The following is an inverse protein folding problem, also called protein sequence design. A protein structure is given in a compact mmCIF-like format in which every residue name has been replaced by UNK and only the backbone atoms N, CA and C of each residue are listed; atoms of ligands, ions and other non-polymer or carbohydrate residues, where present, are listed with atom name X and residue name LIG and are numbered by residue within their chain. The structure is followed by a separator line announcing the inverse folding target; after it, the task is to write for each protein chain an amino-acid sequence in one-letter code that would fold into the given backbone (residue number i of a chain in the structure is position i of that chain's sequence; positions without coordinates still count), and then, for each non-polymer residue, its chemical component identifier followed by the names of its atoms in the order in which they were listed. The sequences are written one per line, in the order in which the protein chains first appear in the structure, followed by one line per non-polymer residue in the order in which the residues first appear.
data_IF_066168578215
#
_entry.id   IF_066168578215
#
_cell.length_a   1.000
_cell.length_b   1.000
_cell.length_c   1.000
_cell.angle_alpha   90.00
_cell.angle_beta   90.00
_cell.angle_gamma   90.00
#
_symmetry.space_group_name_H-M   'P 1'
#
loop_
_entity.id
_entity.type
_entity.pdbx_description
1 polymer ?
#
# COMPACT_ATOMS: atom_id res chain seq x y z
N UNK A 1 15.86 1.11 -6.76
CA UNK A 1 15.15 2.09 -7.12
C UNK A 1 15.86 3.42 -6.33
N UNK A 2 16.65 4.79 -7.37
CA UNK A 2 17.40 5.52 -6.95
C UNK A 2 16.53 6.51 -5.74
N UNK A 3 17.21 6.92 -4.91
CA UNK A 3 16.66 7.78 -3.66
C UNK A 3 16.05 9.29 -4.29
N UNK A 4 16.58 9.45 -5.63
CA UNK A 4 16.22 10.93 -6.84
C UNK A 4 15.58 10.50 -6.74
N UNK A 5 14.79 9.43 -7.75
CA UNK A 5 13.44 9.01 -8.11
C UNK A 5 12.41 9.44 -7.58
N UNK A 6 12.92 8.65 -6.78
CA UNK A 6 11.47 8.64 -5.21
C UNK A 6 11.28 10.27 -4.87
N UNK A 7 12.07 10.63 -4.31
CA UNK A 7 11.80 12.48 -4.13
C UNK A 7 11.08 12.99 -5.32
N UNK A 8 11.84 12.72 -6.58
CA UNK A 8 10.71 13.25 -7.41
C UNK A 8 9.36 12.90 -8.19
N UNK A 9 9.28 12.11 -8.25
CA UNK A 9 7.79 10.94 -7.83
C UNK A 9 6.81 11.52 -6.76
N UNK A 10 7.32 12.02 -5.90
CA UNK A 10 6.43 12.25 -4.76
C UNK A 10 6.43 14.05 -4.49
N UNK A 11 7.36 14.82 -5.53
CA UNK A 11 7.10 16.11 -5.71
C UNK A 11 6.37 16.73 -6.70
N UNK A 12 6.12 15.58 -7.67
CA UNK A 12 4.85 15.50 -9.32
C UNK A 12 3.69 15.47 -8.58
N UNK A 13 4.00 14.17 -7.54
CA UNK A 13 2.43 13.91 -6.92
C UNK A 13 1.70 14.92 -6.02
N UNK A 14 2.35 15.66 -5.30
CA UNK A 14 2.48 16.56 -4.30
C UNK A 14 1.77 17.67 -5.16
N UNK A 15 2.12 18.40 -6.39
CA UNK A 15 2.01 18.94 -7.10
C UNK A 15 0.54 18.76 -7.89
N UNK A 16 0.58 17.43 -8.10
CA UNK A 16 -0.91 16.90 -8.79
C UNK A 16 -2.00 17.19 -7.66
N UNK A 17 -1.50 16.68 -6.50
CA UNK A 17 -2.44 17.07 -5.24
C UNK A 17 -2.86 18.27 -5.08
N UNK A 18 -1.93 19.16 -5.40
CA UNK A 18 -1.90 20.72 -4.80
C UNK A 18 -3.00 21.16 -5.85
N UNK A 19 -3.77 20.88 -6.92
CA UNK A 19 -5.06 21.10 -7.65
C UNK A 19 -6.55 20.22 -7.52
N UNK A 20 -7.76 20.73 -7.81
CA UNK A 20 -8.99 19.67 -7.07
C UNK A 20 -8.94 19.07 -8.37
N UNK A 21 -8.75 18.76 -9.56
CA UNK A 21 -8.99 18.28 -10.70
C UNK A 21 -7.82 16.59 -10.59
N UNK A 22 -6.70 17.21 -10.47
CA UNK A 22 -5.79 16.21 -9.63
C UNK A 22 -5.99 15.21 -8.93
N UNK A 23 -6.54 15.79 -7.57
CA UNK A 23 -7.25 15.07 -6.47
C UNK A 23 -8.18 13.99 -7.01
N UNK A 24 -9.00 14.39 -8.20
CA UNK A 24 -10.62 13.41 -8.58
C UNK A 24 -9.31 12.29 -9.00
N UNK A 25 -8.75 13.33 -10.20
CA UNK A 25 -7.57 12.44 -11.16
C UNK A 25 -7.09 11.20 -10.40
N UNK A 26 -6.88 11.12 -9.35
CA UNK A 26 -5.73 10.22 -8.50
C UNK A 26 -6.84 9.25 -7.82
N UNK A 27 -7.92 9.50 -7.33
CA UNK A 27 -9.38 9.10 -6.74
C UNK A 27 -9.09 7.96 -7.54
N UNK A 28 -10.08 8.72 -8.70
CA UNK A 28 -10.32 7.74 -9.81
C UNK A 28 -10.00 6.15 -10.43
N UNK A 29 -8.07 6.71 -10.14
CA UNK A 29 -6.92 5.90 -10.71
C UNK A 29 -7.25 4.95 -9.46
N UNK A 30 -7.13 5.14 -8.48
CA UNK A 30 -7.39 4.05 -7.40
C UNK A 30 -8.52 3.41 -7.24
N UNK A 31 -9.88 3.57 -7.66
CA UNK A 31 -11.14 3.14 -7.71
C UNK A 31 -11.16 2.20 -8.86
N UNK A 32 -10.44 2.62 -10.36
CA UNK A 32 -10.23 2.20 -11.17
C UNK A 32 -9.69 0.89 -11.30
N UNK A 33 -8.28 0.52 -10.42
CA UNK A 33 -7.67 -0.22 -10.51
C UNK A 33 -7.84 -1.12 -9.45
N UNK A 34 -9.03 -1.30 -8.58
CA UNK A 34 -9.56 -1.88 -7.70
C UNK A 34 -9.24 -2.18 -6.77
N UNK A 35 -8.26 -1.41 -6.22
CA UNK A 35 -6.71 -1.68 -5.10
C UNK A 35 -8.18 -1.54 -4.00
N UNK A 36 -9.02 -0.77 -3.74
CA UNK A 36 -9.91 -0.76 -2.41
C UNK A 36 -11.14 -2.24 -2.62
N UNK A 37 -11.17 -2.63 -3.98
CA UNK A 37 -12.82 -3.71 -4.01
C UNK A 37 -11.93 -5.12 -3.48
N UNK A 38 -12.63 -5.74 -2.57
CA UNK A 38 -12.54 -7.31 -1.89
C UNK A 38 -12.90 -8.17 -3.21
N UNK A 39 -11.49 -8.54 -3.03
CA UNK A 39 -11.20 -9.62 -4.11
C UNK A 39 -12.12 -11.40 -4.23
N UNK A 40 -13.39 -10.88 -3.24
CA UNK A 40 -14.41 -12.09 -3.32
C UNK A 40 -15.36 -12.03 -3.90
N UNK A 41 -15.89 -10.90 -4.72
CA UNK A 41 -16.93 -10.52 -5.34
C UNK A 41 -17.22 -10.81 -6.53
N UNK A 42 -16.27 -11.27 -7.74
CA UNK A 42 -16.28 -11.77 -8.73
C UNK A 42 -15.51 -12.60 -9.25
N UNK A 43 -15.58 -13.61 -9.32
CA UNK A 43 -15.21 -15.40 -9.79
C UNK A 43 -14.59 -15.05 -11.44
N UNK A 44 -13.22 -14.93 -10.96
CA UNK A 44 -12.17 -14.56 -11.83
C UNK A 44 -11.81 -15.59 -12.95
N UNK A 45 -11.27 -15.37 -14.68
CA UNK A 45 -10.40 -16.64 -14.81
C UNK A 45 -9.37 -16.41 -14.60
N UNK A 46 -8.67 -17.78 -14.49
CA UNK A 46 -6.85 -17.66 -13.90
C UNK A 46 -6.46 -16.41 -14.76
N UNK A 47 -6.35 -15.77 -16.07
CA UNK A 47 -5.89 -14.86 -17.03
C UNK A 47 -6.37 -13.62 -16.50
N UNK A 48 -7.86 -13.74 -16.00
CA UNK A 48 -8.54 -12.12 -15.35
C UNK A 48 -8.12 -12.39 -13.72
N UNK A 49 -7.12 -13.07 -13.22
CA UNK A 49 -6.48 -12.90 -11.45
C UNK A 49 -5.00 -12.68 -12.08
N UNK A 50 -4.65 -12.31 -12.12
CA UNK A 50 -2.93 -11.97 -13.13
C UNK A 50 -3.02 -10.46 -13.23
N UNK A 51 -3.81 -10.92 -14.57
CA UNK A 51 -4.27 -8.96 -14.78
C UNK A 51 -5.22 -7.85 -13.71
N UNK A 52 -5.41 -8.17 -13.31
CA UNK A 52 -6.62 -7.79 -11.72
C UNK A 52 -5.15 -7.48 -10.66
N UNK A 53 -4.97 -8.54 -10.49
CA UNK A 53 -3.33 -8.26 -9.20
C UNK A 53 -2.15 -7.42 -10.05
N UNK A 54 -2.45 -7.25 -11.41
CA UNK A 54 -1.15 -5.94 -11.59
C UNK A 54 -2.03 -4.91 -11.82
N UNK A 55 -3.53 -4.92 -12.29
CA UNK A 55 -4.13 -3.50 -11.65
C UNK A 55 -4.16 -3.02 -10.25
N UNK A 56 -4.20 -4.10 -9.34
CA UNK A 56 -4.26 -3.42 -7.74
C UNK A 56 -2.52 -3.45 -7.11
N UNK A 57 -1.63 -3.83 -7.90
CA UNK A 57 -0.53 -3.28 -7.50
C UNK A 57 -0.14 -1.73 -7.84
N UNK A 58 -0.75 -1.70 -8.95
CA UNK A 58 -0.44 -0.17 -9.98
C UNK A 58 -1.55 0.91 -8.52
N UNK A 59 -2.50 0.42 -8.45
CA UNK A 59 -3.48 1.28 -7.39
C UNK A 59 -2.94 1.38 -6.12
N UNK A 60 -2.17 0.57 -5.46
CA UNK A 60 -1.65 0.01 -4.21
C UNK A 60 -0.50 1.54 -4.45
N UNK A 61 0.59 1.18 -5.97
CA UNK A 61 1.58 2.38 -5.87
C UNK A 61 0.90 3.69 -5.77
N UNK A 62 0.09 4.30 -6.65
CA UNK A 62 -0.76 5.07 -6.53
C UNK A 62 -0.90 6.27 -5.20
N UNK A 63 -1.67 4.57 -4.64
CA UNK A 63 -2.17 4.78 -3.33
C UNK A 63 -0.94 5.35 -2.28
N UNK A 64 0.42 4.68 -2.25
CA UNK A 64 1.44 5.08 -1.79
C UNK A 64 1.94 6.01 -1.76
N UNK A 65 2.56 6.37 -3.30
CA UNK A 65 2.59 8.10 -3.72
C UNK A 65 2.25 9.14 -2.81
N UNK A 66 0.98 8.95 -3.19
CA UNK A 66 -0.38 9.81 -2.49
C UNK A 66 0.13 10.33 -1.60
N UNK A 67 0.08 9.19 -0.60
CA UNK A 67 0.48 9.01 0.71
C UNK A 67 1.53 9.79 1.27
N UNK A 68 2.74 8.94 0.80
CA UNK A 68 3.80 10.02 0.96
C UNK A 68 3.97 11.26 0.73
N UNK A 69 2.98 12.12 -0.43
CA UNK A 69 3.17 13.59 -1.23
C UNK A 69 2.14 14.43 -0.18
N UNK A 70 1.44 13.61 1.27
CA UNK A 70 1.03 14.69 2.39
C UNK A 70 -0.39 14.53 1.49
N UNK A 71 -1.06 13.09 0.65
CA UNK A 71 -2.35 13.29 0.76
C UNK A 71 -3.32 13.00 2.20
N UNK A 72 -4.28 14.12 2.19
CA UNK A 72 -4.82 13.29 4.01
C UNK A 72 -5.99 12.28 3.21
N UNK A 73 -5.41 11.00 3.76
CA UNK A 73 -6.41 9.93 4.10
C UNK A 73 -7.83 10.09 3.64
N UNK A 74 -8.38 10.10 2.87
CA UNK A 74 -10.44 9.28 2.95
C UNK A 74 -10.22 8.71 4.06
N UNK A 75 -11.73 8.34 4.27
CA UNK A 75 -11.61 7.51 5.51
C UNK A 75 -11.61 5.89 5.44
N UNK A 76 -11.42 5.57 4.41
CA UNK A 76 -11.05 4.28 4.31
C UNK A 76 -9.22 3.71 3.65
N UNK A 77 -9.02 5.05 3.92
CA UNK A 77 -7.23 5.41 3.91
C UNK A 77 -6.75 5.15 5.27
N UNK A 78 -7.44 5.96 5.93
CA UNK A 78 -7.36 5.25 7.71
C UNK A 78 -7.42 4.19 8.32
N UNK A 79 -8.35 3.49 7.69
CA UNK A 79 -8.87 2.24 8.02
C UNK A 79 -7.56 1.39 7.28
N UNK A 80 -7.05 1.26 5.81
CA UNK A 80 -5.83 0.90 5.28
C UNK A 80 -4.40 1.12 6.39
N UNK A 81 -3.67 1.77 6.59
CA UNK A 81 -2.94 2.62 7.24
C UNK A 81 -2.74 1.98 8.74
N UNK A 82 -3.95 1.69 9.40
CA UNK A 82 -3.93 1.03 10.82
C UNK A 82 -3.94 -0.32 10.11
N UNK A 83 -4.47 -0.50 8.76
CA UNK A 83 -3.93 -2.17 8.95
C UNK A 83 -2.50 -2.61 8.46
N UNK A 84 -1.87 -1.70 7.89
CA UNK A 84 -0.75 -1.58 7.49
C UNK A 84 0.06 -1.96 9.26
N UNK A 85 -0.21 -1.10 9.75
CA UNK A 85 0.52 -0.86 11.38
C UNK A 85 0.46 -2.18 11.71
N UNK A 86 -0.97 -2.55 12.00
CA UNK A 86 -0.89 -3.91 12.49
C UNK A 86 -0.45 -5.02 12.05
N UNK A 87 -0.02 -5.01 11.05
CA UNK A 87 0.78 -6.22 10.31
C UNK A 87 2.23 -5.70 10.72
N UNK A 88 2.87 -4.54 10.22
CA UNK A 88 4.18 -4.34 10.89
C UNK A 88 4.29 -4.84 12.28
N UNK A 89 3.17 -4.65 13.51
CA UNK A 89 3.25 -4.67 14.44
C UNK A 89 3.76 -6.74 14.83
N UNK A 90 2.55 -6.86 14.05
CA UNK A 90 2.86 -8.49 13.93
C UNK A 90 3.95 -9.54 13.93
N UNK A 91 4.63 -8.92 12.55
CA UNK A 91 6.34 -9.00 11.96
C UNK A 91 6.74 -9.08 13.05
N UNK A 92 6.90 -7.75 14.19
CA UNK A 92 7.83 -7.12 14.99
C UNK A 92 7.85 -8.49 16.17
N UNK A 93 6.43 -8.64 16.57
CA UNK A 93 6.00 -9.85 17.42
C UNK A 93 6.53 -11.09 17.02
N UNK A 94 6.26 -11.43 15.70
CA UNK A 94 6.85 -12.83 15.02
C UNK A 94 8.62 -12.78 15.26
N UNK A 95 9.18 -11.93 14.74
CA UNK A 95 10.56 -11.89 14.82
C UNK A 95 11.03 -11.41 16.40
N UNK A 96 10.34 -11.10 17.30
CA UNK A 96 11.07 -11.47 19.07
C UNK A 96 10.33 -12.77 19.20
N UNK A 97 9.67 -13.21 18.86
CA UNK A 97 9.40 -14.34 19.29
C UNK A 97 10.70 -15.86 18.78
N UNK A 98 10.82 -15.19 17.52
CA UNK A 98 11.85 -16.15 17.07
C UNK A 98 13.18 -15.71 17.58
N UNK A 99 13.95 -14.78 18.17
CA UNK A 99 14.99 -14.42 18.56
C UNK A 99 14.93 -15.06 20.10
N UNK A 100 13.67 -15.01 21.00
CA UNK A 100 13.46 -15.41 22.48
C UNK A 100 14.11 -16.97 22.42
N UNK A 101 13.42 -17.93 21.14
CA UNK A 101 13.58 -19.43 21.01
C UNK A 101 15.17 -19.73 21.08
N UNK A 102 16.11 -18.84 20.14
CA UNK A 102 17.06 -19.31 19.56
C UNK A 102 18.03 -18.46 21.23
N UNK A 103 17.94 -17.77 22.07
CA UNK A 103 18.24 -17.14 23.42
C UNK A 103 18.11 -18.20 24.41
N UNK A 104 17.28 -19.44 24.10
CA UNK A 104 17.23 -20.50 25.58
C UNK A 104 17.45 -21.60 25.38
N UNK A 105 18.51 -22.08 24.12
CA UNK A 105 19.01 -23.31 23.10
C UNK A 105 20.44 -23.35 23.66
N UNK A 106 21.38 -22.53 24.48
CA UNK A 106 22.23 -22.04 24.50
C UNK A 106 23.17 -22.11 26.05
N UNK A 107 23.25 -23.67 26.70
CA UNK A 107 24.41 -24.05 27.09
C UNK A 107 24.49 -25.24 28.03
N UNK A 108 24.67 -26.13 27.24
CA UNK A 108 25.10 -27.56 27.81
C UNK A 108 26.10 -27.22 28.88
#
# INVERSE_FOLDING_TARGET
MTEQRRNAERRLMSALLGIPEGRIFVGLLIEETGFLKSSARDSPTVEDTYYREGERNVGQRVFEMAFSAGAEPLGCMKEFGRWNKEIELREEADNKSEEEEVSYGGTG
#
